data_IF_130692440526
#
_entry.id   IF_130692440526
#
_cell.length_a   1.000
_cell.length_b   1.000
_cell.length_c   1.000
_cell.angle_alpha   90.00
_cell.angle_beta   90.00
_cell.angle_gamma   90.00
#
_symmetry.space_group_name_H-M   'P 1'
#
loop_
_entity.id
_entity.type
_entity.pdbx_description
1 polymer ?
#
# COMPACT_ATOMS: atom_id res chain seq x y z
N UNK A 1 22.34 28.84 -28.70
CA UNK A 1 22.45 29.39 -27.00
C UNK A 1 23.79 28.85 -26.65
N UNK A 2 24.34 29.62 -26.00
CA UNK A 2 25.66 28.60 -24.99
C UNK A 2 24.87 28.14 -24.14
N UNK A 3 25.56 27.20 -23.42
CA UNK A 3 25.19 26.56 -22.13
C UNK A 3 26.06 26.13 -21.45
N UNK A 4 26.35 26.51 -20.13
CA UNK A 4 27.44 25.57 -19.10
C UNK A 4 26.85 25.00 -18.41
N UNK A 5 27.42 23.54 -18.17
CA UNK A 5 26.79 22.79 -17.03
C UNK A 5 28.07 22.64 -16.09
N UNK A 6 27.50 22.72 -15.06
CA UNK A 6 28.49 22.27 -13.56
C UNK A 6 27.48 21.19 -13.02
N UNK A 7 28.22 20.34 -12.60
CA UNK A 7 27.76 19.13 -11.48
C UNK A 7 27.61 19.79 -10.21
N UNK A 8 26.99 19.52 -9.37
CA UNK A 8 27.10 20.49 -8.29
C UNK A 8 26.98 19.68 -6.85
N UNK A 9 26.03 18.52 -7.06
CA UNK A 9 25.97 18.06 -5.91
C UNK A 9 25.65 16.08 -6.64
N UNK A 10 25.69 15.36 -6.23
CA UNK A 10 24.83 13.94 -6.35
C UNK A 10 23.86 14.00 -7.03
N UNK A 11 23.42 13.63 -8.73
CA UNK A 11 22.27 13.68 -9.23
C UNK A 11 21.70 15.11 -9.30
N UNK A 12 22.82 16.14 -9.38
CA UNK A 12 22.12 17.73 -9.60
C UNK A 12 23.26 18.09 -10.53
N UNK A 13 22.64 19.05 -11.50
CA UNK A 13 23.47 19.71 -12.30
C UNK A 13 22.74 21.30 -12.27
N UNK A 14 23.81 22.01 -12.35
CA UNK A 14 23.32 23.84 -12.35
C UNK A 14 23.63 23.55 -14.32
N UNK A 15 22.65 24.00 -14.66
CA UNK A 15 23.17 24.58 -16.17
C UNK A 15 22.68 26.32 -16.75
N UNK A 16 23.54 27.16 -16.63
CA UNK A 16 23.46 28.69 -16.68
C UNK A 16 23.55 28.53 -18.38
N UNK A 17 22.25 29.18 -18.73
CA UNK A 17 22.05 29.43 -20.24
C UNK A 17 21.65 31.35 -20.13
N UNK A 18 21.94 31.72 -21.03
CA UNK A 18 21.71 33.13 -21.98
C UNK A 18 20.74 32.85 -23.36
N UNK A 19 19.27 33.64 -22.98
CA UNK A 19 18.78 34.09 -24.22
C UNK A 19 19.18 35.82 -24.43
N UNK A 20 18.93 35.43 -25.79
CA UNK A 20 19.79 37.10 -26.49
C UNK A 20 19.77 37.06 -27.71
N UNK A 21 19.96 38.25 -28.17
CA UNK A 21 19.56 38.31 -30.17
C UNK A 21 18.37 38.02 -30.33
N UNK A 22 18.38 37.49 -31.52
CA UNK A 22 16.90 37.35 -32.39
C UNK A 22 15.92 36.96 -31.45
N UNK A 23 16.30 35.29 -30.47
CA UNK A 23 15.78 34.90 -29.87
C UNK A 23 14.52 35.88 -28.85
N UNK A 24 15.52 36.65 -27.84
CA UNK A 24 14.88 37.38 -27.09
C UNK A 24 13.97 38.77 -27.76
N UNK A 25 15.16 38.90 -28.66
CA UNK A 25 13.60 40.25 -29.91
C UNK A 25 12.13 39.56 -30.23
N UNK A 26 12.48 38.31 -30.40
CA UNK A 26 10.83 37.57 -30.75
C UNK A 26 10.08 37.35 -28.79
N UNK A 27 10.75 37.07 -28.56
CA UNK A 27 9.87 36.73 -27.13
C UNK A 27 9.78 37.96 -26.28
N UNK A 28 10.20 39.05 -26.22
CA UNK A 28 9.93 40.61 -26.31
C UNK A 28 8.40 41.10 -27.24
N UNK A 29 8.77 40.53 -28.69
CA UNK A 29 7.77 41.07 -29.23
C UNK A 29 5.98 39.96 -29.45
N UNK A 30 6.69 38.59 -29.14
CA UNK A 30 5.66 38.06 -28.72
C UNK A 30 4.79 37.75 -27.04
N UNK A 31 5.68 38.83 -26.22
CA UNK A 31 5.18 39.60 -25.15
C UNK A 31 4.78 40.17 -25.47
N UNK A 32 4.89 41.74 -26.03
CA UNK A 32 4.15 42.85 -26.03
C UNK A 32 2.90 42.82 -27.08
N UNK A 33 2.80 41.65 -27.68
CA UNK A 33 1.54 41.17 -28.11
C UNK A 33 0.67 41.01 -27.64
N UNK A 34 1.18 39.95 -26.76
CA UNK A 34 0.04 39.33 -25.49
C UNK A 34 -0.50 40.12 -24.60
N UNK A 35 0.57 41.11 -23.84
CA UNK A 35 -0.06 42.08 -22.94
C UNK A 35 -0.68 43.41 -23.77
N UNK A 36 -0.58 43.79 -25.04
CA UNK A 36 -1.53 44.47 -25.81
C UNK A 36 -2.94 43.67 -25.83
N UNK A 37 -3.27 42.40 -26.26
CA UNK A 37 -4.30 42.16 -26.12
C UNK A 37 -5.49 42.04 -24.95
N UNK A 38 -4.35 42.34 -23.38
CA UNK A 38 -5.16 42.35 -22.59
C UNK A 38 -4.94 43.60 -21.93
N UNK A 39 -4.56 44.64 -22.70
CA UNK A 39 -5.02 46.08 -21.83
C UNK A 39 -6.46 46.39 -22.31
N UNK A 40 -7.07 47.70 -21.59
CA UNK A 40 -8.16 47.95 -21.19
C UNK A 40 -7.87 49.55 -21.35
N UNK A 41 -8.49 50.45 -22.46
CA UNK A 41 -8.65 52.08 -22.63
C UNK A 41 -9.68 52.56 -22.46
N UNK A 42 -9.96 53.70 -22.08
CA UNK A 42 -11.39 54.79 -22.35
C UNK A 42 -11.71 54.54 -23.90
N UNK A 43 -13.09 54.43 -23.77
CA UNK A 43 -13.61 54.45 -25.65
C UNK A 43 -13.17 52.55 -26.19
N UNK A 44 -12.88 51.50 -26.12
CA UNK A 44 -12.24 50.07 -26.52
C UNK A 44 -12.63 49.35 -25.47
N UNK A 45 -13.22 48.25 -26.21
CA UNK A 45 -13.42 47.44 -25.44
C UNK A 45 -12.08 46.21 -24.93
N UNK A 46 -11.91 45.52 -23.91
CA UNK A 46 -10.87 44.82 -23.61
C UNK A 46 -10.60 44.01 -24.49
N UNK A 47 -9.26 43.98 -25.47
CA UNK A 47 -8.81 43.12 -26.44
C UNK A 47 -9.28 43.31 -27.29
N UNK A 48 -9.54 44.78 -27.74
CA UNK A 48 -10.09 45.52 -28.98
C UNK A 48 -9.29 46.87 -29.05
N UNK A 49 -8.74 47.28 -28.21
CA UNK A 49 -7.64 48.40 -28.20
C UNK A 49 -6.76 48.46 -29.49
N UNK A 50 -6.93 49.34 -30.38
CA UNK A 50 -5.15 49.21 -31.46
C UNK A 50 -3.97 49.63 -30.83
N UNK A 51 -3.41 48.60 -31.54
CA UNK A 51 -1.92 47.90 -30.84
C UNK A 51 -0.76 49.08 -30.22
N UNK A 52 -1.07 50.39 -31.70
CA UNK A 52 -0.15 51.13 -31.06
C UNK A 52 -0.84 52.04 -29.57
N UNK A 53 -2.07 51.99 -29.34
CA UNK A 53 -1.92 52.90 -27.88
C UNK A 53 -1.94 51.95 -26.91
N UNK A 54 -2.44 50.30 -27.05
CA UNK A 54 -2.00 49.39 -26.41
C UNK A 54 -0.49 49.40 -25.55
N UNK A 55 0.38 49.58 -27.01
CA UNK A 55 1.75 49.40 -26.43
C UNK A 55 2.48 50.79 -25.83
N UNK A 56 1.56 51.85 -25.97
CA UNK A 56 2.17 53.32 -24.95
C UNK A 56 1.83 53.11 -23.56
N UNK A 57 0.98 52.09 -23.28
CA UNK A 57 0.07 52.15 -22.06
C UNK A 57 1.02 50.99 -21.30
N UNK A 58 2.16 50.12 -21.57
CA UNK A 58 2.66 48.75 -21.61
C UNK A 58 3.79 49.12 -21.03
N UNK A 59 4.69 49.15 -19.58
CA UNK A 59 6.08 49.78 -19.37
C UNK A 59 6.76 48.51 -20.06
N UNK A 60 7.91 48.55 -20.01
CA UNK A 60 9.02 48.00 -20.68
C UNK A 60 9.31 47.28 -19.91
N UNK A 61 9.31 47.28 -18.52
CA UNK A 61 9.38 46.20 -17.17
C UNK A 61 8.51 45.06 -17.54
N UNK A 62 7.16 45.32 -17.66
CA UNK A 62 6.32 43.98 -17.62
C UNK A 62 6.17 43.69 -19.48
N UNK A 63 6.70 43.59 -20.44
CA UNK A 63 7.27 43.13 -21.71
C UNK A 63 8.41 42.27 -21.57
N UNK A 64 9.18 42.52 -20.71
CA UNK A 64 10.77 41.91 -20.31
C UNK A 64 10.03 40.70 -19.14
N UNK A 65 9.04 41.36 -18.15
CA UNK A 65 8.68 39.82 -17.15
C UNK A 65 8.32 38.84 -18.22
N UNK A 66 7.19 39.40 -18.55
CA UNK A 66 6.44 38.16 -19.87
C UNK A 66 6.87 37.66 -20.83
N UNK A 67 8.06 38.17 -21.75
CA UNK A 67 9.09 37.78 -21.98
C UNK A 67 9.81 36.87 -21.32
N UNK A 68 10.50 37.01 -20.38
CA UNK A 68 10.78 35.85 -19.65
C UNK A 68 10.03 35.18 -19.33
N UNK A 69 8.77 35.12 -18.96
CA UNK A 69 7.75 33.73 -18.16
C UNK A 69 7.48 33.41 -19.68
N UNK A 70 7.60 33.69 -20.95
CA UNK A 70 6.90 33.36 -21.85
C UNK A 70 8.43 32.31 -22.74
N UNK A 71 9.33 32.92 -22.37
CA UNK A 71 10.25 32.26 -23.58
C UNK A 71 11.34 31.05 -22.67
N UNK A 72 11.22 30.96 -21.34
CA UNK A 72 11.86 30.24 -20.31
C UNK A 72 11.73 28.69 -20.39
N UNK A 73 10.48 27.88 -20.69
CA UNK A 73 9.99 26.59 -20.93
C UNK A 73 10.57 26.22 -22.06
N UNK A 74 10.83 27.28 -23.36
CA UNK A 74 11.73 27.01 -24.74
C UNK A 74 13.70 26.96 -24.12
N UNK A 75 13.42 27.72 -23.68
CA UNK A 75 15.43 28.09 -23.05
C UNK A 75 15.42 26.36 -22.12
N UNK A 76 14.55 26.32 -21.43
CA UNK A 76 14.57 24.63 -20.70
C UNK A 76 14.94 23.77 -21.63
N UNK A 77 13.66 23.70 -22.31
CA UNK A 77 13.84 22.36 -23.23
C UNK A 77 14.98 22.15 -24.17
N UNK A 78 15.51 23.39 -24.67
CA UNK A 78 16.35 23.58 -25.25
C UNK A 78 17.83 22.66 -23.90
N UNK A 79 17.98 23.25 -22.63
CA UNK A 79 19.27 22.93 -22.10
C UNK A 79 18.49 21.41 -22.06
N UNK A 80 17.66 20.90 -21.92
CA UNK A 80 17.31 19.64 -21.51
C UNK A 80 17.71 18.57 -22.53
N UNK A 81 17.69 19.30 -24.01
CA UNK A 81 18.04 18.35 -25.12
C UNK A 81 19.00 18.58 -25.24
N UNK A 82 20.01 19.40 -24.81
CA UNK A 82 21.57 19.61 -25.34
C UNK A 82 22.41 18.70 -24.74
N UNK A 83 22.26 18.68 -23.61
CA UNK A 83 22.57 17.93 -22.53
C UNK A 83 22.05 16.73 -22.40
N UNK A 84 21.43 16.30 -23.30
CA UNK A 84 20.54 15.12 -22.70
C UNK A 84 20.08 14.40 -21.35
N UNK A 85 19.83 15.60 -20.53
CA UNK A 85 19.16 14.83 -19.19
C UNK A 85 17.65 14.82 -19.06
N UNK A 86 18.00 13.77 -18.06
CA UNK A 86 16.17 13.40 -17.68
C UNK A 86 16.01 13.70 -16.26
N UNK A 87 15.36 14.86 -16.01
CA UNK A 87 14.72 15.57 -15.09
C UNK A 87 14.14 14.44 -14.05
N UNK A 88 14.22 14.43 -12.68
CA UNK A 88 13.35 13.46 -11.41
C UNK A 88 12.88 14.08 -10.55
N UNK A 89 12.96 15.99 -11.09
CA UNK A 89 12.51 16.66 -9.65
C UNK A 89 12.24 17.96 -10.41
N UNK A 90 11.16 18.48 -10.36
CA UNK A 90 11.01 19.95 -10.82
C UNK A 90 12.25 20.85 -11.13
N UNK A 91 12.53 21.42 -11.79
CA UNK A 91 13.74 22.48 -11.82
C UNK A 91 13.97 23.46 -11.24
N UNK A 92 14.58 23.62 -10.33
CA UNK A 92 14.75 25.31 -9.83
C UNK A 92 15.00 26.10 -11.01
N UNK A 93 14.59 26.92 -10.58
CA UNK A 93 14.92 28.40 -12.13
C UNK A 93 14.83 29.46 -11.20
N UNK A 94 16.47 29.91 -11.45
CA UNK A 94 16.82 30.76 -11.03
C UNK A 94 17.71 32.81 -11.99
N UNK A 95 17.07 33.47 -11.71
CA UNK A 95 17.30 34.42 -13.25
C UNK A 95 18.16 34.90 -12.44
N UNK A 96 19.40 35.49 -13.08
CA UNK A 96 21.10 35.80 -12.52
C UNK A 96 20.60 37.07 -13.12
N UNK A 97 20.76 37.58 -14.11
CA UNK A 97 20.79 38.82 -15.06
C UNK A 97 19.38 39.12 -16.06
N UNK A 98 19.15 40.20 -15.94
CA UNK A 98 18.56 41.01 -16.95
C UNK A 98 18.75 41.99 -17.09
N UNK A 99 18.92 42.43 -18.85
CA UNK A 99 19.69 43.53 -19.62
C UNK A 99 18.87 43.52 -20.84
N UNK A 100 19.07 44.27 -21.91
CA UNK A 100 18.27 44.81 -23.00
C UNK A 100 18.62 43.85 -23.79
N UNK A 101 19.70 43.43 -24.13
CA UNK A 101 19.81 42.16 -25.06
C UNK A 101 19.71 40.54 -24.36
N UNK A 102 19.56 40.61 -23.41
CA UNK A 102 19.19 39.30 -23.21
C UNK A 102 19.13 39.04 -21.57
N UNK A 103 18.34 37.85 -20.81
CA UNK A 103 18.55 37.42 -19.40
C UNK A 103 19.23 35.90 -19.53
N UNK A 104 20.20 36.00 -18.38
CA UNK A 104 20.85 34.54 -17.66
C UNK A 104 19.68 34.01 -16.91
N UNK A 105 19.57 32.74 -17.11
CA UNK A 105 18.59 31.42 -16.77
C UNK A 105 19.81 30.57 -15.71
N UNK A 106 19.89 30.36 -14.49
CA UNK A 106 20.58 28.93 -14.17
C UNK A 106 19.14 28.16 -13.77
N UNK A 107 19.39 27.27 -14.49
CA UNK A 107 18.44 25.67 -13.98
C UNK A 107 19.49 24.83 -13.22
N UNK A 108 18.71 24.89 -12.19
CA UNK A 108 19.59 23.56 -11.33
C UNK A 108 18.43 22.14 -11.26
N UNK A 109 19.07 21.36 -11.96
CA UNK A 109 18.16 20.01 -12.84
C UNK A 109 18.69 18.94 -11.73
N UNK A 110 17.78 18.49 -11.13
CA UNK A 110 17.78 17.26 -10.28
C UNK A 110 17.52 15.59 -11.44
N UNK A 111 18.34 14.71 -11.91
CA UNK A 111 18.60 13.86 -12.25
C UNK A 111 17.84 12.51 -11.83
N UNK A 112 17.47 11.43 -12.11
CA UNK A 112 17.38 9.92 -11.32
C UNK A 112 18.69 9.24 -10.74
N UNK A 113 18.74 8.89 -9.82
CA UNK A 113 20.06 8.51 -8.81
C UNK A 113 20.30 7.40 -9.86
N UNK A 114 21.94 7.58 -9.72
CA UNK A 114 22.32 6.16 -10.57
C UNK A 114 22.64 4.76 -9.60
N UNK A 115 22.27 3.68 -10.38
CA UNK A 115 22.20 2.51 -9.56
C UNK A 115 23.28 1.81 -10.43
N UNK A 116 24.03 1.32 -9.74
CA UNK A 116 24.91 0.41 -9.33
C UNK A 116 24.06 -1.48 -9.13
N UNK A 117 23.84 -2.41 -9.70
CA UNK A 117 23.01 -3.39 -9.90
C UNK A 117 24.43 -4.47 -9.42
N UNK A 118 24.15 -4.88 -7.89
CA UNK A 118 24.80 -5.93 -7.47
C UNK A 118 23.98 -7.67 -8.02
N UNK A 119 24.65 -8.07 -7.20
CA UNK A 119 23.81 -9.46 -7.63
C UNK A 119 22.55 -10.06 -7.98
N UNK A 120 21.46 -10.59 -8.53
CA UNK A 120 20.33 -10.37 -8.22
C UNK A 120 19.53 -11.60 -8.57
N UNK A 121 20.51 -12.64 -9.35
CA UNK A 121 20.17 -13.88 -9.51
C UNK A 121 20.96 -15.10 -8.79
N UNK A 122 20.42 -15.87 -8.80
CA UNK A 122 21.35 -17.22 -8.11
C UNK A 122 21.43 -16.68 -6.58
N UNK A 123 20.89 -16.41 -5.78
CA UNK A 123 20.59 -16.14 -4.50
C UNK A 123 20.19 -16.86 -3.51
N UNK A 124 19.97 -18.27 -4.23
CA UNK A 124 19.35 -19.46 -3.34
C UNK A 124 18.50 -19.39 -2.04
N UNK A 125 17.48 -18.10 -2.40
CA UNK A 125 16.21 -18.39 -1.40
C UNK A 125 15.45 -19.02 -1.44
N UNK A 126 15.39 -20.40 -0.25
CA UNK A 126 13.96 -21.28 -0.49
C UNK A 126 12.95 -20.43 0.53
N UNK A 127 11.86 -21.19 0.02
CA UNK A 127 10.34 -20.82 0.65
C UNK A 127 10.38 -21.70 1.80
N UNK A 128 10.44 -20.79 2.82
CA UNK A 128 10.35 -21.71 4.42
C UNK A 128 9.12 -22.82 4.09
N UNK A 129 9.74 -24.08 4.68
CA UNK A 129 8.33 -25.01 4.56
C UNK A 129 7.03 -24.81 5.44
N UNK A 130 6.20 -24.74 5.22
CA UNK A 130 4.40 -24.50 6.14
C UNK A 130 4.06 -25.94 6.95
N UNK A 131 3.81 -25.79 8.20
CA UNK A 131 3.19 -26.65 8.46
C UNK A 131 2.14 -26.23 9.69
N UNK A 132 0.93 -26.62 9.26
CA UNK A 132 -0.08 -26.65 10.24
C UNK A 132 -0.50 -27.36 10.99
N UNK A 133 -0.55 -27.30 12.31
CA UNK A 133 -0.68 -28.32 13.44
C UNK A 133 -2.41 -28.43 13.48
N UNK A 134 -2.63 -29.40 14.06
CA UNK A 134 -3.47 -29.53 14.80
C UNK A 134 -4.25 -28.22 15.91
N UNK A 135 -3.01 -27.88 16.92
CA UNK A 135 -2.98 -27.01 17.28
C UNK A 135 -3.66 -25.37 16.95
N UNK A 136 -2.74 -24.83 15.61
CA UNK A 136 -3.46 -24.06 14.87
C UNK A 136 -4.99 -24.26 14.36
N UNK A 137 -5.40 -25.28 13.72
CA UNK A 137 -6.89 -24.92 13.80
C UNK A 137 -7.50 -25.27 14.62
N UNK A 138 -7.50 -25.50 15.71
CA UNK A 138 -8.11 -25.40 17.17
C UNK A 138 -8.34 -24.04 17.33
N UNK A 139 -6.91 -22.97 17.58
CA UNK A 139 -6.48 -22.15 18.12
C UNK A 139 -7.90 -21.01 17.19
N UNK A 140 -7.84 -21.21 15.55
CA UNK A 140 -8.49 -20.79 14.66
C UNK A 140 -10.08 -20.90 15.01
N UNK A 141 -10.22 -22.12 15.24
CA UNK A 141 -11.79 -22.15 15.17
C UNK A 141 -11.83 -21.64 16.76
N UNK A 142 -11.57 -22.26 17.56
CA UNK A 142 -11.63 -21.12 19.06
C UNK A 142 -12.34 -19.44 18.69
N UNK A 143 -11.04 -18.87 18.18
CA UNK A 143 -11.12 -17.48 17.78
C UNK A 143 -12.49 -17.18 16.94
N UNK A 144 -12.49 -18.35 16.34
CA UNK A 144 -14.04 -18.13 15.05
C UNK A 144 -14.92 -17.96 16.10
N UNK A 145 -15.26 -18.80 17.12
CA UNK A 145 -15.95 -19.23 17.94
C UNK A 145 -16.67 -17.67 18.93
N UNK A 146 -15.33 -17.43 19.30
CA UNK A 146 -15.09 -16.62 19.88
C UNK A 146 -15.48 -15.15 19.66
N UNK A 147 -15.39 -15.12 18.05
CA UNK A 147 -15.75 -13.83 17.41
C UNK A 147 -17.25 -13.91 17.09
N UNK A 148 -18.03 -14.59 17.16
CA UNK A 148 -19.70 -15.20 16.92
C UNK A 148 -20.13 -15.59 18.06
N UNK A 149 -19.32 -15.39 19.37
CA UNK A 149 -19.76 -15.27 20.40
C UNK A 149 -21.23 -14.75 20.93
N UNK A 150 -22.08 -14.91 21.05
CA UNK A 150 -23.32 -14.14 22.10
C UNK A 150 -23.41 -13.60 23.28
N UNK A 151 -23.29 -12.53 23.39
CA UNK A 151 -23.55 -12.03 24.83
C UNK A 151 -24.98 -11.96 25.69
N UNK A 152 -24.86 -12.97 26.38
CA UNK A 152 -25.95 -13.08 27.51
C UNK A 152 -26.10 -12.47 29.03
N UNK A 153 -26.89 -11.76 29.31
CA UNK A 153 -27.17 -11.54 30.74
C UNK A 153 -26.78 -12.26 31.71
N UNK A 154 -25.70 -12.05 32.60
CA UNK A 154 -25.19 -12.14 33.64
C UNK A 154 -25.92 -11.97 34.75
N UNK A 155 -26.88 -12.66 35.88
CA UNK A 155 -27.37 -12.21 36.72
C UNK A 155 -26.24 -12.35 38.39
N UNK A 156 -25.36 -12.78 38.08
CA UNK A 156 -23.69 -13.00 38.54
C UNK A 156 -22.77 -11.80 39.19
N UNK A 157 -21.93 -12.32 39.77
CA UNK A 157 -20.78 -11.26 39.90
C UNK A 157 -19.84 -10.97 38.65
N UNK A 158 -19.73 -9.74 38.25
CA UNK A 158 -18.67 -9.84 36.87
C UNK A 158 -17.20 -11.20 36.78
N UNK A 159 -17.13 -11.30 36.04
CA UNK A 159 -15.88 -12.23 35.87
C UNK A 159 -14.57 -11.70 34.65
N UNK A 160 -13.66 -11.86 34.91
CA UNK A 160 -12.47 -12.03 34.01
C UNK A 160 -13.37 -12.34 32.32
N UNK A 161 -13.01 -11.67 30.97
CA UNK A 161 -13.83 -11.63 30.56
C UNK A 161 -15.03 -11.28 29.79
N UNK A 162 -16.36 -10.70 31.07
CA UNK A 162 -17.32 -10.13 30.71
C UNK A 162 -17.17 -8.73 30.71
N UNK A 163 -18.51 -8.91 29.68
CA UNK A 163 -18.75 -7.46 29.21
C UNK A 163 -19.77 -6.81 30.12
N UNK A 164 -19.14 -5.66 31.02
CA UNK A 164 -19.85 -4.40 31.74
C UNK A 164 -20.64 -3.67 31.27
N UNK A 165 -21.64 -3.02 31.38
CA UNK A 165 -21.87 -1.71 31.07
C UNK A 165 -22.31 -0.82 32.29
N UNK A 166 -21.79 0.46 32.45
CA UNK A 166 -21.78 0.98 33.84
C UNK A 166 -21.50 2.59 33.56
N UNK A 167 -21.57 3.36 33.90
CA UNK A 167 -21.78 4.62 34.14
C UNK A 167 -20.35 4.60 35.21
N UNK A 168 -19.38 5.92 34.24
CA UNK A 168 -18.84 6.03 35.43
C UNK A 168 -18.07 7.69 35.74
N UNK A 169 -17.62 8.19 37.18
CA UNK A 169 -17.48 9.41 37.16
C UNK A 169 -15.96 9.37 37.69
N UNK A 170 -14.92 9.98 37.42
CA UNK A 170 -13.64 10.68 37.79
C UNK A 170 -13.84 11.50 38.58
N UNK A 171 -13.10 11.40 39.57
CA UNK A 171 -12.27 12.36 40.61
C UNK A 171 -10.91 12.83 40.81
N UNK A 172 -10.13 13.75 40.68
CA UNK A 172 -8.97 13.90 41.28
C UNK A 172 -8.77 15.02 41.85
N UNK A 173 -7.99 14.61 43.27
CA UNK A 173 -8.57 15.66 45.05
C UNK A 173 -9.53 15.92 44.52
N UNK A 174 -10.80 15.03 44.60
CA UNK A 174 -12.12 15.83 44.99
C UNK A 174 -12.68 16.40 43.59
N UNK A 175 -12.46 17.05 42.72
CA UNK A 175 -12.72 17.42 41.58
C UNK A 175 -13.22 16.41 40.39
N UNK A 176 -14.42 16.62 40.11
CA UNK A 176 -14.15 15.92 38.34
C UNK A 176 -13.43 16.77 37.31
N UNK A 177 -12.97 15.86 36.38
CA UNK A 177 -11.62 16.30 35.56
C UNK A 177 -12.51 16.07 34.06
N UNK A 178 -11.99 16.87 33.11
CA UNK A 178 -12.45 16.69 31.53
C UNK A 178 -12.46 15.17 30.89
N UNK A 179 -13.40 14.07 30.75
CA UNK A 179 -12.89 13.78 29.73
C UNK A 179 -12.81 11.71 30.78
N UNK A 180 -12.94 12.38 32.24
CA UNK A 180 -13.17 11.54 33.09
C UNK A 180 -14.38 10.54 33.54
N UNK A 181 -16.30 10.79 32.68
CA UNK A 181 -17.11 10.49 32.88
C UNK A 181 -17.49 10.09 31.36
N UNK A 182 -18.51 9.17 31.91
CA UNK A 182 -19.23 8.46 30.44
C UNK A 182 -20.47 7.61 31.09
N UNK A 183 -21.71 7.93 30.69
CA UNK A 183 -22.33 7.05 30.41
C UNK A 183 -23.09 5.51 29.78
N UNK A 184 -23.40 4.36 30.58
CA UNK A 184 -23.67 3.63 29.41
C UNK A 184 -22.49 3.18 28.70
N UNK A 185 -21.21 2.98 29.78
CA UNK A 185 -20.36 2.59 29.02
C UNK A 185 -19.51 1.08 28.71
N UNK A 186 -19.57 0.80 27.56
CA UNK A 186 -19.33 -0.74 27.67
C UNK A 186 -17.80 -1.05 27.85
N UNK A 187 -17.80 -2.33 28.62
CA UNK A 187 -16.34 -2.41 28.31
C UNK A 187 -16.35 -4.31 28.88
N UNK A 188 -15.22 -4.60 28.45
CA UNK A 188 -14.81 -5.95 28.43
C UNK A 188 -13.73 -6.35 29.42
N UNK A 189 -13.90 -6.93 30.66
CA UNK A 189 -13.12 -6.85 31.74
C UNK A 189 -11.55 -7.72 31.13
N UNK A 190 -10.48 -7.11 30.72
CA UNK A 190 -8.97 -7.81 30.98
C UNK A 190 -8.87 -7.84 29.26
N UNK A 191 -9.79 -6.68 29.02
CA UNK A 191 -8.88 -5.50 27.72
C UNK A 191 -8.25 -4.56 27.46
N UNK A 192 -7.90 -4.19 29.12
CA UNK A 192 -6.66 -3.38 28.99
C UNK A 192 -7.08 -1.92 28.51
N UNK A 193 -8.51 -1.87 28.16
CA UNK A 193 -8.76 -0.74 27.43
C UNK A 193 -8.65 0.43 28.22
N UNK A 194 -8.87 0.67 29.90
CA UNK A 194 -8.45 1.22 30.77
C UNK A 194 -7.23 1.71 31.21
N UNK A 195 -7.48 2.43 32.20
CA UNK A 195 -5.60 2.33 33.08
C UNK A 195 -5.55 1.53 33.74
N UNK A 196 -4.30 0.80 34.17
CA UNK A 196 -3.91 -0.81 35.27
C UNK A 196 -4.31 -0.53 36.24
N UNK A 197 -5.08 -1.69 36.71
CA UNK A 197 -6.14 -2.00 37.69
C UNK A 197 -7.23 -0.93 37.66
N UNK A 198 -7.65 -0.59 36.74
CA UNK A 198 -9.37 -0.16 37.14
C UNK A 198 -10.24 -1.86 36.75
N UNK A 199 -9.83 -1.95 35.62
CA UNK A 199 -10.67 -3.53 35.11
C UNK A 199 -10.56 -4.48 36.16
N UNK A 200 -9.77 -4.84 36.59
CA UNK A 200 -9.43 -5.45 37.69
C UNK A 200 -10.43 -5.72 39.30
N UNK A 201 -10.67 -4.46 39.60
CA UNK A 201 -11.27 -4.11 40.58
C UNK A 201 -12.85 -4.00 40.56
N UNK A 202 -13.16 -3.69 39.20
CA UNK A 202 -14.46 -4.03 38.58
C UNK A 202 -15.02 -5.92 38.48
N UNK A 203 -13.83 -6.79 38.73
CA UNK A 203 -14.22 -8.24 38.95
C UNK A 203 -15.61 -8.30 40.01
N UNK A 204 -15.86 -9.09 40.62
CA UNK A 204 -17.01 -9.21 41.09
C UNK A 204 -18.11 -8.15 41.62
N UNK A 205 -17.92 -7.43 40.69
CA UNK A 205 -19.06 -6.26 40.76
C UNK A 205 -20.54 -6.79 40.29
N UNK A 206 -21.45 -6.39 40.93
CA UNK A 206 -22.74 -6.92 40.58
C UNK A 206 -23.68 -5.64 40.10
N UNK A 207 -24.54 -6.63 38.92
CA UNK A 207 -25.74 -5.65 38.27
C UNK A 207 -26.58 -4.65 39.18
N UNK A 208 -26.70 -3.41 38.83
CA UNK A 208 -27.29 -2.54 40.49
C UNK A 208 -26.46 -1.87 41.04
N UNK A 209 -25.13 -2.44 41.19
CA UNK A 209 -24.39 -1.93 41.98
C UNK A 209 -23.39 -0.89 41.90
N UNK A 210 -22.98 -0.28 43.02
CA UNK A 210 -22.02 1.04 42.70
C UNK A 210 -20.62 0.62 43.46
N UNK A 211 -19.59 0.68 42.54
CA UNK A 211 -18.52 0.42 43.19
C UNK A 211 -17.34 1.74 42.79
N UNK A 212 -16.64 1.90 43.87
CA UNK A 212 -15.15 3.15 43.76
C UNK A 212 -14.03 2.80 43.09
N UNK A 213 -13.62 3.12 42.13
CA UNK A 213 -12.00 1.97 42.08
C UNK A 213 -11.46 3.51 41.82
N UNK A 214 -10.54 3.16 42.38
CA UNK A 214 -9.08 3.84 42.64
C UNK A 214 -7.74 3.47 41.88
N UNK A 215 -7.35 4.37 41.47
CA UNK A 215 -6.35 3.62 39.78
C UNK A 215 -5.15 5.21 40.07
N UNK A 216 -4.04 4.98 39.71
CA UNK A 216 -3.18 6.23 39.60
C UNK A 216 -2.81 5.98 37.96
N UNK A 217 -2.73 7.36 37.28
CA UNK A 217 -2.64 7.45 36.21
C UNK A 217 -1.03 7.01 36.06
N UNK A 218 -0.73 6.23 35.31
CA UNK A 218 0.77 6.11 34.33
C UNK A 218 1.47 7.18 34.06
N UNK A 219 2.86 7.50 34.35
CA UNK A 219 4.11 8.50 34.05
C UNK A 219 3.55 9.08 32.39
N UNK A 220 3.34 7.80 32.17
CA UNK A 220 3.47 7.80 30.22
C UNK A 220 1.80 8.46 29.97
N UNK A 221 1.32 9.14 30.91
CA UNK A 221 -0.14 9.62 30.20
C UNK A 221 -0.29 11.62 29.90
N UNK A 222 -1.23 11.73 29.35
CA UNK A 222 -1.47 13.48 29.32
C UNK A 222 -0.64 14.09 30.76
N UNK A 223 0.25 15.20 30.13
CA UNK A 223 0.77 15.64 31.48
C UNK A 223 -0.24 16.19 32.41
N UNK A 224 -1.24 16.61 32.16
CA UNK A 224 -2.33 17.22 33.61
C UNK A 224 -2.61 16.22 34.36
N UNK A 225 -2.62 14.52 33.69
CA UNK A 225 -3.24 13.31 34.63
C UNK A 225 -1.85 12.52 34.91
N UNK A 226 -1.01 12.49 34.61
CA UNK A 226 0.22 11.33 34.72
C UNK A 226 0.62 11.58 36.44
N UNK A 227 0.97 10.77 36.15
CA UNK A 227 1.05 10.37 37.89
C UNK A 227 0.17 10.50 38.87
N UNK A 228 -1.03 11.33 38.95
CA UNK A 228 -2.25 11.39 39.45
C UNK A 228 -2.85 9.71 40.29
N UNK A 229 -2.92 10.43 41.04
CA UNK A 229 -4.61 9.18 42.35
C UNK A 229 -5.85 10.18 41.65
N UNK A 230 -6.93 9.00 41.27
CA UNK A 230 -8.05 9.70 40.53
C UNK A 230 -8.74 8.24 41.35
N UNK A 231 -9.82 8.36 41.32
CA UNK A 231 -11.53 7.65 42.27
C UNK A 231 -12.25 7.73 41.21
N UNK A 232 -12.59 6.72 41.02
CA UNK A 232 -13.99 6.35 39.83
C UNK A 232 -14.97 5.82 40.50
N UNK A 233 -16.22 7.09 40.15
CA UNK A 233 -17.28 6.05 40.97
C UNK A 233 -18.17 5.55 39.69
N UNK A 234 -18.55 3.96 39.59
CA UNK A 234 -18.72 3.65 38.65
C UNK A 234 -20.31 2.65 39.16
N UNK A 235 -21.31 3.11 38.13
CA UNK A 235 -22.44 2.53 38.52
C UNK A 235 -22.91 1.38 37.35
N UNK A 236 -22.96 0.26 38.10
CA UNK A 236 -22.90 -1.04 37.36
C UNK A 236 -24.67 -1.30 36.79
N UNK A 237 -24.52 -1.38 35.34
CA UNK A 237 -25.73 -1.08 35.05
C UNK A 237 -26.34 -3.16 34.49
N UNK A 238 -25.53 -3.27 33.52
CA UNK A 238 -25.60 -4.77 33.18
C UNK A 238 -24.36 -5.27 33.21
N UNK A 239 -24.07 -6.73 33.46
CA UNK A 239 -23.27 -7.28 33.27
C UNK A 239 -23.27 -8.45 31.84
N UNK A 240 -22.77 -8.70 31.20
CA UNK A 240 -22.98 -9.53 29.78
C UNK A 240 -21.91 -10.07 29.85
N UNK A 241 -22.02 -12.10 29.84
CA UNK A 241 -20.76 -13.35 29.67
C UNK A 241 -20.99 -13.29 28.02
N UNK A 242 -20.12 -13.71 27.75
CA UNK A 242 -20.04 -14.26 26.40
C UNK A 242 -20.10 -15.66 26.62
N UNK A 243 -21.06 -16.15 25.68
CA UNK A 243 -21.39 -17.34 25.19
C UNK A 243 -21.02 -18.02 24.14
N UNK A 244 -19.78 -19.45 24.10
CA UNK A 244 -19.57 -19.38 22.91
C UNK A 244 -20.26 -20.76 22.22
N UNK A 245 -21.22 -20.33 20.92
CA UNK A 245 -21.81 -21.79 20.36
C UNK A 245 -20.52 -22.82 20.27
N UNK A 246 -21.92 -23.68 20.68
CA UNK A 246 -21.06 -25.40 20.54
C UNK A 246 -20.74 -25.83 19.20
N UNK A 247 -19.59 -26.01 18.90
CA UNK A 247 -19.39 -26.69 17.21
C UNK A 247 -19.90 -27.61 16.74
N UNK A 248 -20.77 -27.63 16.24
CA UNK A 248 -21.93 -28.91 15.97
C UNK A 248 -22.33 -28.79 14.59
N UNK A 249 -22.89 -29.96 14.06
CA UNK A 249 -23.03 -29.69 12.53
C UNK A 249 -23.91 -28.39 11.99
N UNK A 250 -24.97 -28.51 13.11
CA UNK A 250 -25.92 -27.53 13.11
C UNK A 250 -25.58 -26.30 13.06
N UNK A 251 -24.27 -25.71 13.55
CA UNK A 251 -23.66 -24.38 13.55
C UNK A 251 -23.03 -24.39 12.35
N UNK A 252 -22.40 -25.21 12.38
CA UNK A 252 -21.51 -25.17 10.95
C UNK A 252 -22.27 -24.82 9.29
N UNK A 253 -23.48 -25.48 9.39
CA UNK A 253 -24.23 -25.56 8.66
C UNK A 253 -25.15 -23.56 8.80
N UNK A 254 -25.17 -23.35 9.69
CA UNK A 254 -25.90 -21.85 9.63
C UNK A 254 -24.95 -20.80 9.76
N UNK A 255 -23.58 -21.28 9.61
CA UNK A 255 -22.47 -20.17 9.09
C UNK A 255 -22.31 -19.83 7.48
N UNK A 256 -22.90 -20.89 7.26
CA UNK A 256 -23.61 -20.25 5.39
C UNK A 256 -22.77 -20.53 4.56
N UNK A 257 -21.27 -21.17 5.00
CA UNK A 257 -19.82 -21.48 4.40
C UNK A 257 -20.25 -22.81 3.02
N UNK A 258 -19.20 -23.00 3.39
CA UNK A 258 -19.47 -24.58 2.13
C UNK A 258 -19.47 -25.70 2.68
N UNK A 259 -18.84 -25.93 4.27
CA UNK A 259 -18.89 -26.99 5.08
C UNK A 259 -20.15 -27.04 5.50
N UNK A 260 -20.44 -28.45 5.60
CA UNK A 260 -22.08 -28.83 6.16
C UNK A 260 -22.06 -29.54 7.97
N UNK A 261 -20.86 -30.27 7.91
CA UNK A 261 -20.00 -31.12 9.48
C UNK A 261 -19.03 -30.60 9.71
N UNK A 262 -18.60 -30.51 11.17
CA UNK A 262 -17.23 -29.86 12.05
C UNK A 262 -16.29 -30.42 11.17
N UNK A 263 -16.35 -32.18 10.61
CA UNK A 263 -15.02 -32.29 10.00
C UNK A 263 -14.58 -31.74 8.60
N UNK A 264 -15.82 -31.24 7.91
CA UNK A 264 -15.74 -30.38 6.74
C UNK A 264 -14.99 -28.74 7.06
N UNK A 265 -15.79 -28.39 7.97
CA UNK A 265 -15.07 -27.10 8.76
C UNK A 265 -13.71 -27.38 8.94
N UNK A 266 -13.27 -28.20 9.43
CA UNK A 266 -12.33 -28.26 10.54
C UNK A 266 -11.27 -28.26 9.11
N UNK A 267 -11.46 -28.71 8.11
CA UNK A 267 -10.29 -29.19 6.98
C UNK A 267 -10.42 -27.81 5.96
N UNK A 268 -11.87 -27.25 6.12
CA UNK A 268 -11.77 -25.71 5.18
C UNK A 268 -10.87 -24.93 5.99
N UNK A 269 -10.50 -24.54 7.33
CA UNK A 269 -9.78 -23.73 8.50
C UNK A 269 -8.69 -24.24 8.07
N UNK A 270 -8.46 -25.43 8.27
CA UNK A 270 -6.99 -26.08 7.39
C UNK A 270 -6.02 -25.69 6.11
N UNK A 271 -7.24 -25.91 5.42
CA UNK A 271 -6.92 -25.23 4.22
C UNK A 271 -6.98 -24.00 4.09
N UNK A 272 -7.33 -23.08 4.99
CA UNK A 272 -6.83 -21.70 4.69
C UNK A 272 -5.64 -21.13 5.31
N UNK A 273 -5.87 -21.31 6.79
CA UNK A 273 -4.54 -21.39 7.08
C UNK A 273 -2.89 -21.84 6.54
N UNK A 274 -3.26 -23.35 5.85
CA UNK A 274 -2.31 -23.44 4.65
C UNK A 274 -1.67 -22.59 4.11
N UNK A 275 -2.85 -21.97 3.17
CA UNK A 275 -2.75 -21.37 1.95
C UNK A 275 -1.94 -19.54 2.45
N UNK A 276 -2.79 -19.04 3.71
CA UNK A 276 -2.38 -17.90 4.45
C UNK A 276 -0.96 -18.20 4.84
N UNK A 277 -0.34 -19.33 5.54
CA UNK A 277 0.99 -19.59 6.13
C UNK A 277 2.03 -19.43 4.88
N UNK A 278 1.74 -20.05 3.35
CA UNK A 278 2.03 -20.18 2.48
C UNK A 278 2.22 -19.24 1.70
N UNK A 279 1.21 -18.34 1.80
CA UNK A 279 1.60 -16.65 1.15
C UNK A 279 2.53 -16.10 2.26
N UNK A 280 2.37 -16.46 3.48
CA UNK A 280 3.06 -15.28 4.15
C UNK A 280 4.70 -15.83 3.98
N UNK A 281 4.97 -17.27 3.94
CA UNK A 281 5.97 -17.90 3.36
C UNK A 281 6.48 -17.46 2.31
N UNK A 282 5.99 -17.20 1.09
CA UNK A 282 6.03 -16.47 0.17
C UNK A 282 6.88 -14.57 -0.03
N UNK A 283 5.87 -14.54 0.57
CA UNK A 283 5.92 -12.67 1.00
C UNK A 283 7.17 -12.52 1.67
N UNK A 284 7.51 -13.49 2.65
CA UNK A 284 8.99 -13.14 3.52
C UNK A 284 10.09 -14.09 2.69
N UNK A 285 10.41 -14.82 1.58
CA UNK A 285 10.95 -15.36 0.72
C UNK A 285 11.29 -13.87 -0.04
N UNK A 286 9.99 -13.21 -0.84
CA UNK A 286 10.14 -12.20 -1.88
C UNK A 286 11.29 -10.61 -0.78
N UNK A 287 10.78 -10.41 -0.06
CA UNK A 287 11.50 -9.48 1.35
C UNK A 287 12.46 -9.78 1.57
N UNK A 288 13.64 -11.23 1.82
CA UNK A 288 14.53 -11.82 1.83
C UNK A 288 15.34 -11.71 0.28
N UNK A 289 14.90 -11.74 -1.29
CA UNK A 289 15.31 -11.69 -2.15
C UNK A 289 15.83 -10.33 -2.49
N UNK A 290 14.66 -9.33 -2.26
CA UNK A 290 14.72 -8.18 -2.50
C UNK A 290 15.82 -7.25 -1.08
N UNK A 291 15.58 -7.94 -0.09
CA UNK A 291 17.23 -7.14 1.11
C UNK A 291 18.20 -7.17 0.39
N UNK A 292 18.36 -9.25 -0.05
CA UNK A 292 19.28 -9.34 -0.77
C UNK A 292 20.56 -8.61 -1.63
N UNK A 293 19.16 -8.53 -2.56
CA UNK A 293 19.53 -7.47 -3.74
C UNK A 293 20.36 -6.03 -3.83
N UNK A 294 19.96 -5.62 -2.28
CA UNK A 294 19.58 -4.19 -2.24
C UNK A 294 21.34 -3.97 -1.57
N UNK A 295 21.52 -4.92 -0.38
CA UNK A 295 22.34 -4.93 0.39
C UNK A 295 23.64 -5.18 -1.14
N UNK A 296 23.97 -5.99 -2.05
CA UNK A 296 24.63 -6.01 -2.72
C UNK A 296 24.89 -5.09 -4.27
N UNK A 297 24.09 -4.28 -3.90
CA UNK A 297 23.84 -3.02 -4.73
C UNK A 297 24.18 -1.72 -4.33
N UNK A 298 24.57 -0.78 -5.23
CA UNK A 298 25.25 0.68 -4.37
C UNK A 298 24.16 1.75 -5.59
N UNK A 299 23.52 2.62 -4.63
CA UNK A 299 22.86 3.95 -4.99
C UNK A 299 23.18 4.72 -4.54
N UNK A 300 23.32 5.82 -5.28
CA UNK A 300 23.63 7.37 -4.62
C UNK A 300 22.43 7.97 -5.02
N UNK A 301 22.31 8.18 -3.62
CA UNK A 301 20.62 9.31 -3.80
C UNK A 301 21.12 10.78 -3.55
N UNK A 302 20.46 12.00 -4.14
CA UNK A 302 21.28 13.03 -3.59
C UNK A 302 19.94 13.86 -2.58
N UNK A 303 20.89 14.28 -1.69
CA UNK A 303 19.94 15.03 -0.72
C UNK A 303 18.90 15.84 -0.82
N UNK A 304 19.03 16.20 -2.57
CA UNK A 304 17.48 16.90 -2.21
C UNK A 304 16.45 15.93 -3.07
N UNK A 305 16.78 14.90 -3.59
CA UNK A 305 16.12 13.91 -3.62
C UNK A 305 15.14 13.37 -2.32
N UNK A 306 15.36 13.15 -1.09
CA UNK A 306 15.17 12.78 -0.29
C UNK A 306 14.49 13.51 0.73
N UNK A 307 14.80 14.99 0.37
CA UNK A 307 14.27 16.73 0.80
C UNK A 307 12.95 16.46 0.27
N UNK A 308 12.96 16.27 -0.92
CA UNK A 308 11.36 16.36 -1.76
C UNK A 308 10.94 15.16 -1.66
N UNK A 309 11.04 14.26 -1.24
CA UNK A 309 10.29 12.91 -1.35
C UNK A 309 9.80 13.15 0.52
N UNK A 310 10.70 13.55 1.65
CA UNK A 310 10.11 13.89 2.99
C UNK A 310 9.17 14.99 2.95
N UNK A 311 9.34 15.64 2.23
CA UNK A 311 8.19 16.43 2.44
C UNK A 311 6.83 16.15 1.44
N UNK A 312 7.39 16.01 0.72
CA UNK A 312 5.98 15.00 -0.08
C UNK A 312 5.11 13.98 0.93
N UNK A 313 6.20 12.85 1.50
CA UNK A 313 5.46 12.30 2.96
C UNK A 313 4.62 12.97 3.96
N UNK A 314 5.49 14.18 4.18
CA UNK A 314 5.08 14.72 5.38
C UNK A 314 4.07 15.28 5.17
N UNK A 315 3.45 16.19 3.41
CA UNK A 315 2.56 16.47 3.57
C UNK A 315 1.49 15.28 3.10
N UNK A 316 1.54 14.22 2.81
CA UNK A 316 0.25 13.01 3.04
C UNK A 316 -0.03 12.52 4.23
N UNK A 317 1.23 12.34 5.52
CA UNK A 317 1.31 12.25 6.85
C UNK A 317 -0.30 13.48 7.24
N UNK A 318 0.32 14.42 6.98
CA UNK A 318 -0.06 15.38 7.70
C UNK A 318 -1.94 15.43 7.15
N UNK A 319 -2.45 14.89 6.13
CA UNK A 319 -3.72 14.68 5.45
C UNK A 319 -3.95 13.40 6.18
N UNK A 320 -3.20 12.47 6.15
CA UNK A 320 -4.42 11.56 6.47
C UNK A 320 -4.59 11.55 8.16
N UNK A 321 -3.84 12.20 8.98
CA UNK A 321 -3.76 12.24 10.43
C UNK A 321 -5.23 13.54 10.64
N UNK A 322 -5.06 14.28 9.77
CA UNK A 322 -6.18 15.50 9.85
C UNK A 322 -7.54 14.24 9.31
N UNK A 323 -7.58 13.76 8.47
CA UNK A 323 -8.66 12.78 7.54
C UNK A 323 -9.29 12.30 9.31
N UNK A 324 -8.60 11.39 10.21
CA UNK A 324 -8.95 11.11 11.41
C UNK A 324 -9.41 12.41 12.40
N UNK A 325 -9.12 13.29 11.89
CA UNK A 325 -9.81 14.39 13.22
C UNK A 325 -8.60 14.64 13.88
N UNK A 326 -7.28 14.67 13.85
CA UNK A 326 -6.00 15.09 14.96
C UNK A 326 -5.58 15.61 13.94
N UNK A 327 -5.17 16.54 14.67
CA UNK A 327 -4.18 17.59 14.50
C UNK A 327 -2.75 17.17 14.07
N UNK A 328 -1.74 17.92 13.25
CA UNK A 328 -0.45 17.58 13.37
C UNK A 328 0.43 17.97 14.66
N UNK A 329 -0.30 18.94 15.60
CA UNK A 329 0.25 19.58 16.42
C UNK A 329 0.09 18.67 17.89
N UNK A 330 -1.33 17.87 17.78
CA UNK A 330 -1.61 16.93 18.52
C UNK A 330 -0.77 16.21 18.53
N UNK A 331 -0.58 15.18 16.72
CA UNK A 331 -0.10 13.95 16.60
C UNK A 331 1.61 14.47 17.02
N UNK A 332 2.12 15.54 17.09
CA UNK A 332 3.41 15.33 17.35
C UNK A 332 3.36 15.01 19.25
N UNK A 333 2.31 15.71 20.05
CA UNK A 333 2.20 15.90 21.04
C UNK A 333 2.26 14.06 21.50
N UNK A 334 1.56 13.27 20.96
CA UNK A 334 1.14 12.13 21.42
C UNK A 334 2.15 11.16 20.84
N UNK A 335 2.83 11.27 19.66
CA UNK A 335 4.44 10.67 19.28
C UNK A 335 5.47 11.25 20.47
N UNK A 336 5.54 12.65 20.77
CA UNK A 336 6.51 13.19 21.33
C UNK A 336 7.38 13.39 21.00
N UNK A 337 7.40 13.22 19.25
CA UNK A 337 8.17 14.04 18.60
C UNK A 337 7.98 14.98 17.70
N UNK A 338 9.33 15.92 17.81
CA UNK A 338 8.95 16.96 16.94
C UNK A 338 9.43 17.33 15.59
N UNK A 339 8.79 18.40 14.95
CA UNK A 339 9.16 18.47 13.35
C UNK A 339 10.44 17.91 12.58
N UNK A 340 11.38 18.56 13.27
CA UNK A 340 12.54 17.76 12.73
C UNK A 340 12.84 16.14 12.54
N UNK A 341 12.13 15.82 13.59
CA UNK A 341 12.76 14.42 14.09
C UNK A 341 11.55 13.74 13.04
N UNK A 342 10.38 14.28 12.71
CA UNK A 342 9.73 13.07 11.71
C UNK A 342 10.15 13.26 10.55
N UNK A 343 10.70 14.75 9.98
CA UNK A 343 10.91 14.66 8.59
C UNK A 343 12.59 14.24 8.28
N UNK A 344 13.33 13.60 9.38
CA UNK A 344 14.70 12.93 9.82
C UNK A 344 13.81 11.22 9.36
N UNK A 345 12.67 10.98 10.10
CA UNK A 345 12.58 9.39 10.12
C UNK A 345 12.32 9.21 8.97
N UNK A 346 10.91 10.38 8.04
CA UNK A 346 10.61 10.20 6.79
C UNK A 346 11.87 10.14 5.71
N UNK A 347 13.24 11.41 6.33
CA UNK A 347 13.96 10.94 5.05
C UNK A 347 14.28 9.54 5.00
N UNK A 348 15.05 9.02 6.28
CA UNK A 348 15.52 7.50 6.28
C UNK A 348 14.83 6.70 5.49
N UNK A 349 13.09 6.63 5.86
CA UNK A 349 12.02 6.11 5.29
C UNK A 349 12.15 5.93 3.61
N UNK A 350 12.24 7.45 3.28
CA UNK A 350 12.58 7.46 1.55
C UNK A 350 13.21 7.13 0.89
N UNK A 351 14.77 7.33 1.97
CA UNK A 351 15.59 6.46 1.63
C UNK A 351 15.64 4.95 0.83
N UNK A 352 15.12 4.04 1.93
CA UNK A 352 15.13 2.79 1.47
C UNK A 352 13.63 2.82 0.59
N UNK A 353 12.61 3.33 0.49
CA UNK A 353 11.97 3.33 -0.57
C UNK A 353 12.10 3.48 -1.99
N UNK A 354 13.16 4.61 -1.92
CA UNK A 354 13.38 5.16 -3.27
C UNK A 354 14.57 4.03 -3.80
N UNK A 355 15.72 3.37 -3.03
CA UNK A 355 16.76 2.88 -3.02
C UNK A 355 16.27 1.36 -3.61
N UNK A 356 15.11 0.83 -3.12
CA UNK A 356 14.12 0.10 -3.23
C UNK A 356 13.65 -0.25 -4.85
N UNK A 357 12.63 0.88 -5.17
CA UNK A 357 12.29 1.35 -6.24
C UNK A 357 13.34 1.23 -8.00
N UNK A 358 13.88 2.18 -7.19
CA UNK A 358 15.38 2.30 -8.02
C UNK A 358 15.75 0.94 -8.84
N UNK A 359 16.36 0.33 -7.63
CA UNK A 359 16.77 -0.91 -7.41
C UNK A 359 15.86 -1.73 -8.69
N UNK A 360 14.70 -2.20 -8.49
CA UNK A 360 13.87 -2.77 -9.38
C UNK A 360 13.38 -2.48 -10.89
N UNK A 361 13.46 -1.49 -10.37
CA UNK A 361 13.37 -0.25 -12.15
C UNK A 361 14.47 -0.82 -12.81
N UNK A 362 15.58 -0.80 -12.67
CA UNK A 362 17.20 -0.93 -13.25
C UNK A 362 16.88 -2.42 -13.17
N UNK A 363 16.58 -3.40 -12.21
CA UNK A 363 16.58 -5.10 -13.52
C UNK A 363 15.43 -4.69 -14.17
N UNK A 364 14.27 -4.45 -13.28
CA UNK A 364 13.18 -4.37 -14.75
C UNK A 364 13.57 -3.78 -16.30
N UNK A 365 14.35 -2.81 -16.50
CA UNK A 365 14.94 -2.50 -17.13
C UNK A 365 16.12 -3.05 -18.25
N UNK A 366 16.82 -3.80 -17.58
CA UNK A 366 17.97 -4.76 -17.61
C UNK A 366 17.78 -5.47 -18.29
N UNK A 367 16.55 -6.32 -17.75
CA UNK A 367 15.70 -7.53 -18.20
C UNK A 367 14.41 -7.23 -19.50
N UNK A 368 14.52 -6.01 -19.85
CA UNK A 368 13.95 -6.25 -21.10
C UNK A 368 12.24 -6.44 -20.33
N UNK A 369 11.86 -5.78 -19.29
CA UNK A 369 10.38 -6.56 -18.64
C UNK A 369 9.54 -5.29 -18.82
N UNK A 370 8.88 -5.42 -19.92
CA UNK A 370 7.98 -4.88 -20.42
C UNK A 370 6.15 -5.20 -20.14
N UNK A 371 5.31 -4.52 -19.69
CA UNK A 371 4.12 -5.11 -20.40
C UNK A 371 3.39 -4.85 -21.41
N UNK A 372 2.76 -5.94 -22.25
CA UNK A 372 2.77 -6.10 -23.48
C UNK A 372 1.09 -5.75 -23.76
N UNK A 373 0.62 -5.07 -24.87
CA UNK A 373 -0.91 -4.74 -25.04
C UNK A 373 -1.66 -6.35 -24.48
N UNK A 374 -1.35 -7.02 -24.82
CA UNK A 374 -1.93 -8.36 -24.75
C UNK A 374 -2.27 -8.64 -23.29
N UNK A 375 -1.16 -8.44 -22.50
CA UNK A 375 -1.26 -8.85 -20.64
C UNK A 375 -2.33 -7.60 -20.38
N UNK A 376 -2.18 -6.60 -20.55
CA UNK A 376 -2.59 -5.63 -20.16
C UNK A 376 -4.44 -5.34 -20.41
N UNK A 377 -4.27 -6.09 -21.83
CA UNK A 377 -6.35 -6.54 -22.32
C UNK A 377 -6.68 -7.74 -21.72
N UNK A 378 -5.82 -8.43 -20.98
CA UNK A 378 -5.95 -10.02 -20.16
C UNK A 378 -6.26 -9.56 -18.64
N UNK A 379 -5.55 -8.45 -18.31
CA UNK A 379 -5.71 -8.11 -16.99
C UNK A 379 -7.32 -7.64 -17.25
N UNK A 380 -7.66 -6.40 -18.11
CA UNK A 380 -9.10 -5.61 -18.38
C UNK A 380 -10.19 -6.64 -18.28
N UNK A 381 -9.89 -7.93 -19.14
CA UNK A 381 -10.82 -9.36 -19.40
C UNK A 381 -11.16 -9.76 -17.87
N UNK A 382 -9.53 -9.67 -16.85
CA UNK A 382 -10.45 -10.26 -15.94
C UNK A 382 -11.15 -9.90 -14.70
N UNK A 383 -11.09 -8.12 -14.31
CA UNK A 383 -11.44 -7.48 -14.05
C UNK A 383 -13.21 -7.75 -14.74
N UNK A 384 -13.20 -6.94 -15.96
CA UNK A 384 -14.36 -7.27 -16.61
C UNK A 384 -15.67 -8.76 -16.23
N UNK A 385 -14.60 -9.48 -16.05
CA UNK A 385 -15.79 -11.07 -15.52
C UNK A 385 -15.82 -11.19 -14.23
N UNK A 386 -14.80 -10.07 -13.07
CA UNK A 386 -15.22 -10.17 -11.73
C UNK A 386 -16.32 -9.16 -11.66
N UNK A 387 -16.72 -8.30 -11.95
CA UNK A 387 -17.63 -6.86 -11.83
C UNK A 387 -18.68 -7.17 -12.60
N UNK A 388 -18.92 -8.25 -13.25
CA UNK A 388 -19.70 -8.41 -14.50
C UNK A 388 -20.18 -6.76 -15.62
N UNK A 389 -18.94 -6.90 -16.33
CA UNK A 389 -18.80 -5.00 -16.77
C UNK A 389 -18.23 -5.94 -18.45
N UNK A 390 -18.65 -5.12 -19.39
CA UNK A 390 -17.30 -5.50 -20.55
C UNK A 390 -16.04 -4.75 -20.67
N UNK A 391 -15.13 -5.01 -21.21
CA UNK A 391 -14.17 -4.53 -21.27
C UNK A 391 -13.63 -3.03 -21.66
N UNK A 392 -14.62 -2.64 -22.31
CA UNK A 392 -14.45 -1.12 -22.61
C UNK A 392 -15.36 -0.65 -21.48
N UNK A 393 -16.09 -0.79 -20.80
CA UNK A 393 -16.11 -0.17 -19.70
C UNK A 393 -15.48 -0.10 -18.40
N UNK A 394 -14.18 -1.25 -18.57
CA UNK A 394 -13.33 -1.37 -17.42
C UNK A 394 -12.51 -0.29 -18.14
N UNK A 395 -11.93 -0.44 -19.65
CA UNK A 395 -11.14 0.16 -19.89
C UNK A 395 -11.47 2.21 -19.65
N UNK A 396 -12.67 2.29 -19.90
CA UNK A 396 -13.13 3.37 -19.64
C UNK A 396 -13.24 4.05 -18.48
N UNK A 397 -13.22 3.47 -17.35
CA UNK A 397 -13.64 3.30 -16.25
C UNK A 397 -12.00 3.42 -15.35
N UNK A 398 -10.94 3.35 -16.45
CA UNK A 398 -9.54 3.26 -16.07
C UNK A 398 -8.81 4.22 -16.24
N UNK A 399 -9.35 4.92 -17.58
CA UNK A 399 -9.11 6.16 -18.55
C UNK A 399 -7.58 6.50 -18.20
N UNK A 400 -7.31 7.71 -17.12
CA UNK A 400 -5.93 7.97 -16.95
C UNK A 400 -5.29 7.02 -15.81
N UNK A 401 -5.92 6.39 -15.38
CA UNK A 401 -5.20 5.43 -14.41
C UNK A 401 -4.20 4.30 -15.13
N UNK A 402 -4.30 4.28 -16.41
CA UNK A 402 -3.97 3.24 -17.07
C UNK A 402 -2.28 2.34 -16.43
N UNK A 403 -1.53 4.23 -16.37
CA UNK A 403 -0.01 3.89 -16.17
C UNK A 403 0.19 3.13 -14.77
N UNK A 404 -0.45 3.21 -13.65
CA UNK A 404 -0.45 2.62 -12.53
C UNK A 404 -1.28 0.73 -12.15
N UNK A 405 -1.56 0.91 -13.38
CA UNK A 405 -1.89 -0.46 -13.52
C UNK A 405 -0.67 -1.13 -14.36
N UNK A 406 -0.33 -0.57 -15.55
CA UNK A 406 1.24 -1.04 -16.16
C UNK A 406 2.27 -0.67 -14.83
N UNK A 407 2.29 -0.01 -14.26
CA UNK A 407 3.05 -0.40 -13.22
C UNK A 407 2.66 -1.54 -12.06
N UNK A 408 1.82 -1.56 -11.92
CA UNK A 408 1.24 -2.91 -10.95
C UNK A 408 1.55 -4.49 -11.61
N UNK A 409 1.50 -3.98 -12.46
CA UNK A 409 1.11 -5.66 -13.81
C UNK A 409 2.89 -5.80 -13.50
N UNK A 410 3.65 -4.65 -13.99
CA UNK A 410 5.56 -4.84 -14.01
C UNK A 410 5.78 -5.29 -12.92
N UNK A 411 5.71 -4.54 -11.56
CA UNK A 411 6.09 -5.49 -10.25
C UNK A 411 5.44 -6.64 -9.89
N UNK A 412 4.32 -7.26 -10.24
CA UNK A 412 3.88 -8.55 -10.63
C UNK A 412 5.00 -9.66 -11.66
N UNK A 413 4.83 -9.20 -12.72
CA UNK A 413 6.00 -9.86 -13.61
C UNK A 413 7.21 -9.72 -13.07
N UNK A 414 7.95 -8.65 -12.34
CA UNK A 414 9.22 -8.81 -11.75
C UNK A 414 9.47 -9.50 -10.59
N UNK A 415 8.59 -9.60 -9.78
CA UNK A 415 8.39 -10.47 -8.43
C UNK A 415 8.53 -11.84 -9.19
N UNK A 416 7.07 -12.44 -9.92
CA UNK A 416 7.71 -13.60 -10.99
C UNK A 416 8.89 -13.51 -10.98
N UNK A 417 9.41 -13.32 -11.94
CA UNK A 417 11.21 -13.65 -12.70
C UNK A 417 12.12 -13.42 -11.21
N UNK A 418 12.16 -12.90 -10.29
CA UNK A 418 13.32 -13.10 -9.05
C UNK A 418 12.73 -13.66 -8.32
N UNK A 419 11.57 -14.94 -8.06
CA UNK A 419 11.35 -15.41 -7.73
C UNK A 419 11.88 -16.58 -8.04
N UNK A 420 11.79 -16.74 -9.86
CA UNK A 420 11.84 -17.94 -10.07
C UNK A 420 13.77 -18.03 -10.75
N UNK A 421 14.10 -16.80 -10.73
CA UNK A 421 15.86 -16.81 -10.57
C UNK A 421 16.99 -16.53 -9.33
N UNK A 422 16.19 -16.90 -8.05
CA UNK A 422 16.46 -17.05 -6.74
C UNK A 422 15.95 -18.41 -6.26
N UNK A 423 14.97 -18.76 -6.69
CA UNK A 423 14.65 -19.84 -5.73
C UNK A 423 15.50 -21.12 -6.11
N UNK A 424 16.66 -21.64 -5.33
CA UNK A 424 17.05 -23.05 -5.54
C UNK A 424 16.45 -24.07 -6.27
N UNK A 425 16.40 -24.97 -7.33
CA UNK A 425 15.78 -26.22 -7.63
C UNK A 425 15.78 -26.70 -6.76
N UNK A 426 14.44 -27.68 -6.59
CA UNK A 426 14.42 -28.33 -5.44
C UNK A 426 14.44 -29.86 -6.28
N UNK A 427 15.80 -30.01 -5.86
CA UNK A 427 15.97 -31.80 -6.29
C UNK A 427 14.73 -32.65 -5.40
N UNK A 428 14.22 -32.61 -5.81
CA UNK A 428 12.89 -34.16 -5.68
C UNK A 428 13.46 -35.34 -5.09
N UNK A 429 13.91 -35.46 -4.27
CA UNK A 429 14.30 -36.57 -3.65
C UNK A 429 13.36 -37.70 -3.26
N UNK A 430 12.38 -37.85 -4.24
CA UNK A 430 11.24 -38.70 -4.17
C UNK A 430 11.36 -39.52 -4.79
N UNK A 431 12.69 -40.10 -4.53
CA UNK A 431 12.85 -41.66 -5.66
C UNK A 431 13.83 -42.70 -4.83
N UNK A 432 13.23 -43.08 -3.80
CA UNK A 432 14.30 -43.74 -2.99
C UNK A 432 13.77 -44.60 -1.55
N UNK A 433 12.48 -44.91 -1.82
CA UNK A 433 11.69 -45.41 -0.46
C UNK A 433 10.54 -46.19 -1.19
N UNK A 434 10.77 -47.07 -1.77
CA UNK A 434 9.92 -47.91 -2.59
C UNK A 434 10.31 -49.12 -3.33
N UNK A 435 11.64 -49.32 -2.65
CA UNK A 435 12.02 -50.74 -3.32
C UNK A 435 13.25 -51.31 -2.10
N UNK A 436 12.61 -52.47 -0.86
CA UNK A 436 12.83 -53.13 -0.29
C UNK A 436 11.77 -53.64 0.72
N UNK A 437 10.92 -54.68 0.32
CA UNK A 437 10.30 -55.53 0.57
C UNK A 437 10.42 -57.08 -0.16
N UNK A 438 11.55 -57.51 0.11
CA UNK A 438 12.00 -59.37 -0.04
C UNK A 438 10.67 -59.97 0.14
N UNK A 439 9.85 -60.70 -0.98
CA UNK A 439 9.34 -61.65 -0.18
C UNK A 439 9.89 -62.83 0.19
N UNK A 440 9.09 -63.34 1.25
CA UNK A 440 8.91 -64.66 1.65
C UNK A 440 8.08 -66.00 1.39
N UNK A 441 9.37 -66.81 0.59
CA UNK A 441 8.58 -68.10 0.19
C UNK A 441 7.31 -68.90 1.16
N UNK A 442 5.87 -69.43 0.89
CA UNK A 442 5.96 -70.58 0.86
C UNK A 442 5.09 -70.99 -0.08
N UNK A 443 5.47 -72.46 -0.52
CA UNK A 443 4.74 -73.54 -0.99
C UNK A 443 3.80 -74.02 -1.50
N UNK A 444 3.70 -74.37 -2.54
CA UNK A 444 2.52 -75.86 -3.44
C UNK A 444 1.26 -75.40 -4.25
N UNK A 445 1.17 -75.64 -5.00
CA UNK A 445 -0.06 -76.14 -5.80
C UNK A 445 -1.11 -77.70 -5.49
N UNK A 446 -1.72 -78.10 -5.95
CA UNK A 446 -2.40 -77.57 -7.59
C UNK A 446 -2.96 -77.58 -8.44
N UNK A 447 -3.24 -77.86 -9.75
CA UNK A 447 -4.11 -78.13 -10.59
C UNK A 447 -5.54 -78.33 -10.50
N UNK A 448 -5.89 -77.75 -11.63
CA UNK A 448 -6.45 -78.56 -12.88
C UNK A 448 -7.17 -77.83 -14.03
N UNK A 449 -7.16 -78.00 -15.08
CA UNK A 449 -8.13 -77.94 -16.36
C UNK A 449 -8.77 -76.75 -16.56
N UNK A 450 -8.62 -76.21 -17.59
CA UNK A 450 -9.28 -75.90 -18.91
C UNK A 450 -10.34 -76.37 -19.21
N UNK A 451 -11.11 -74.85 -20.27
CA UNK A 451 -11.84 -75.30 -21.61
C UNK A 451 -11.92 -73.95 -22.04
N UNK A 452 -11.41 -73.98 -22.75
CA UNK A 452 -12.01 -73.35 -24.36
C UNK A 452 -13.43 -72.64 -24.52
N UNK A 453 -13.69 -71.91 -25.70
CA UNK A 453 -13.67 -71.57 -26.48
C UNK A 453 -14.53 -70.25 -26.94
N UNK A 454 -14.66 -69.25 -27.78
CA UNK A 454 -14.34 -69.24 -28.89
C UNK A 454 -15.59 -67.87 -29.49
N UNK A 455 -15.10 -66.77 -29.90
CA UNK A 455 -15.09 -66.57 -31.10
C UNK A 455 -16.91 -66.02 -31.21
N UNK A 456 -17.25 -64.80 -31.45
CA UNK A 456 -17.54 -64.15 -32.69
C UNK A 456 -18.07 -62.93 -32.98
N UNK A 457 -17.62 -61.72 -33.38
CA UNK A 457 -16.95 -60.83 -34.77
C UNK A 457 -19.00 -59.99 -34.73
N UNK A 458 -19.57 -58.79 -34.76
CA UNK A 458 -19.42 -58.18 -36.18
C UNK A 458 -20.35 -57.08 -35.61
N UNK A 459 -19.58 -55.79 -35.76
CA UNK A 459 -19.69 -54.94 -37.68
C UNK A 459 -20.90 -54.69 -37.47
N UNK A 460 -21.89 -53.39 -37.16
CA UNK A 460 -22.36 -52.39 -38.32
C UNK A 460 -23.06 -51.17 -37.95
N UNK A 461 -22.09 -49.95 -37.82
CA UNK A 461 -22.52 -49.31 -39.22
C UNK A 461 -23.94 -48.61 -39.07
N UNK A 462 -23.81 -46.86 -39.09
CA UNK A 462 -24.25 -46.00 -40.06
C UNK A 462 -25.92 -45.79 -39.59
N UNK A 463 -25.67 -44.38 -39.97
CA UNK A 463 -26.51 -43.31 -40.55
C UNK A 463 -27.60 -42.21 -39.01
N UNK A 464 -26.78 -40.83 -39.48
CA UNK A 464 -27.64 -40.11 -40.22
C UNK A 464 -28.89 -39.49 -39.97
N UNK A 465 -29.18 -38.80 -39.58
CA UNK A 465 -29.92 -37.19 -40.58
C UNK A 465 -30.52 -36.19 -39.09
N UNK A 466 -30.09 -35.24 -39.23
CA UNK A 466 -30.21 -33.87 -39.86
C UNK A 466 -32.05 -33.44 -39.34
N UNK A 467 -32.25 -32.35 -39.52
CA UNK A 467 -33.23 -30.92 -39.68
C UNK A 467 -34.09 -30.53 -38.24
N UNK A 468 -33.91 -29.69 -37.65
CA UNK A 468 -34.14 -28.35 -38.00
C UNK A 468 -35.66 -27.42 -37.85
N UNK A 469 -35.32 -26.32 -37.33
CA UNK A 469 -36.20 -25.29 -37.35
C UNK A 469 -37.13 -24.89 -36.21
N UNK A 470 -37.11 -24.40 -35.71
CA UNK A 470 -37.60 -22.75 -35.66
C UNK A 470 -38.74 -22.33 -34.13
N UNK A 471 -38.41 -21.55 -34.10
CA UNK A 471 -39.33 -20.34 -33.45
C UNK A 471 -40.36 -20.67 -32.18
N UNK A 472 -39.85 -20.08 -31.27
CA UNK A 472 -40.50 -18.42 -30.86
C UNK A 472 -39.81 -17.88 -30.34
#
# INVERSE_FOLDING_TARGET
MSSEIKNTAASVFEVTTTVSGEKWSDAKNKALKKLASQVSAKGFRKGKVPFDIAKKSISEQAIVEEAIHGSLNEAYAEVISEHKLHPYLQPEVQITKVDADGYTVVFTITVAPEVELGQYKDLNVAVKPVKVSKKDVEERINKNLEDNAELQLKEGPAAMGDTVIFDFKGYINGKEFEGGSADNYSLVLGSNQFIPGFEDQLVSATPDSKKDVLVTFPEQYVKELAGKDAKFVCMIHEIKTKVLPELTDEYVAELGGNAKTVAEYRSEVEATLRKEKEQAAREEQMNTIISKIIASSKVTIGEKVLEAYAQNEKENLIKNIEQNGISYEQYQEITGMNDAKIVENLKEQAAKNITESLVMNEIARKENLIISKAELNEYYAQVAKQYNMTVEEVEKAFGNNTQNIVNNLLGGKLNRFLVANNTPEVKTEEKAAATEEKPAKEKAAPKAKKTTAKKTTKKAEVKEETEAQKAE
#
